data_IF_853602748336
#
_entry.id   IF_853602748336
#
_cell.length_a   1.000
_cell.length_b   1.000
_cell.length_c   1.000
_cell.angle_alpha   90.00
_cell.angle_beta   90.00
_cell.angle_gamma   90.00
#
_symmetry.space_group_name_H-M   'P 1'
#
loop_
_entity.id
_entity.type
_entity.pdbx_description
1 polymer ?
#
# COMPACT_ATOMS: atom_id res chain seq x y z
N UNK A 1 -2.24 48.93 -10.44
CA UNK A 1 -2.49 48.26 -10.01
C UNK A 1 -1.16 47.07 -10.30
N UNK A 2 -0.15 47.39 -9.49
CA UNK A 2 1.45 46.41 -9.81
C UNK A 2 1.05 45.17 -9.96
N UNK A 3 1.48 44.81 -11.65
CA UNK A 3 1.67 43.10 -11.90
C UNK A 3 2.73 42.24 -11.18
N UNK A 4 3.33 42.90 -10.35
CA UNK A 4 4.90 42.49 -9.85
C UNK A 4 4.78 41.59 -8.82
N UNK A 5 3.83 41.47 -8.03
CA UNK A 5 4.09 40.98 -7.00
C UNK A 5 4.05 39.21 -7.01
N UNK A 6 4.96 38.42 -7.98
CA UNK A 6 5.27 37.21 -8.64
C UNK A 6 7.03 37.03 -8.31
N UNK A 7 7.34 37.99 -8.17
CA UNK A 7 8.71 37.74 -8.27
C UNK A 7 9.90 38.16 -7.19
N UNK A 8 9.47 36.80 -6.17
CA UNK A 8 10.54 36.85 -5.03
C UNK A 8 11.39 36.80 -4.84
N UNK A 9 12.35 35.65 -5.91
CA UNK A 9 13.79 35.33 -5.69
C UNK A 9 14.19 35.17 -7.21
N UNK A 10 14.13 35.85 -8.02
CA UNK A 10 14.84 35.84 -9.47
C UNK A 10 16.26 35.02 -9.71
N UNK A 11 16.75 34.41 -8.69
CA UNK A 11 18.18 33.57 -8.50
C UNK A 11 17.48 32.12 -8.12
N UNK A 12 16.42 32.03 -7.77
CA UNK A 12 16.24 30.41 -6.87
C UNK A 12 16.10 29.71 -8.35
N UNK A 13 17.30 29.08 -8.44
CA UNK A 13 17.01 28.21 -9.86
C UNK A 13 16.29 27.15 -9.23
N UNK A 14 15.15 26.26 -9.10
CA UNK A 14 15.18 25.03 -9.15
C UNK A 14 15.78 24.23 -10.24
N UNK A 15 16.47 23.49 -9.45
CA UNK A 15 17.60 22.58 -10.67
C UNK A 15 16.47 21.00 -11.03
N UNK A 16 15.97 20.85 -10.01
CA UNK A 16 14.45 19.82 -10.59
C UNK A 16 13.59 20.44 -12.22
N UNK A 17 13.45 21.66 -12.06
CA UNK A 17 12.70 22.07 -13.52
C UNK A 17 13.59 22.34 -14.38
N UNK A 18 14.66 22.26 -14.63
CA UNK A 18 15.95 22.18 -15.80
C UNK A 18 16.20 20.79 -16.20
N UNK A 19 16.16 19.91 -15.42
CA UNK A 19 16.79 18.71 -15.97
C UNK A 19 15.49 18.05 -17.11
N UNK A 20 16.17 17.70 -18.07
CA UNK A 20 15.53 16.55 -19.35
C UNK A 20 15.14 15.50 -18.80
N UNK A 21 15.57 15.15 -18.19
CA UNK A 21 15.27 13.71 -16.92
C UNK A 21 13.96 14.14 -16.39
N UNK A 22 12.98 14.23 -16.72
CA UNK A 22 11.90 14.78 -16.01
C UNK A 22 11.63 14.60 -14.68
N UNK A 23 10.94 15.21 -14.01
CA UNK A 23 11.00 14.88 -12.64
C UNK A 23 10.06 13.87 -11.89
N UNK A 24 11.01 12.99 -11.62
CA UNK A 24 11.37 11.80 -10.65
C UNK A 24 10.67 11.76 -9.60
N UNK A 25 8.85 12.34 -9.08
CA UNK A 25 8.11 12.27 -7.91
C UNK A 25 8.88 10.67 -7.63
N UNK A 26 9.58 10.94 -6.33
CA UNK A 26 9.34 10.09 -5.12
C UNK A 26 8.17 9.61 -5.03
N UNK A 27 7.24 8.32 -5.39
CA UNK A 27 5.94 8.24 -5.60
C UNK A 27 6.48 8.07 -3.92
N UNK A 28 5.60 8.56 -3.19
CA UNK A 28 5.44 8.32 -1.96
C UNK A 28 4.53 6.76 -1.67
N UNK A 29 4.57 5.61 -1.95
CA UNK A 29 3.79 4.77 -1.80
C UNK A 29 3.79 4.50 -0.19
N UNK A 30 2.68 5.70 0.54
CA UNK A 30 2.17 5.51 1.72
C UNK A 30 0.63 4.38 1.57
N UNK A 31 0.56 3.64 0.20
CA UNK A 31 -0.93 3.27 0.09
C UNK A 31 -0.63 1.36 -0.11
N UNK A 32 -1.53 0.74 0.16
CA UNK A 32 -1.69 -0.84 -0.14
C UNK A 32 -1.50 -0.29 -1.93
N UNK A 33 -0.84 -0.88 -2.41
CA UNK A 33 -0.62 -0.79 -3.86
C UNK A 33 -1.18 -2.72 -4.65
N UNK A 34 -2.08 -2.41 -5.52
CA UNK A 34 -2.47 -3.03 -6.40
C UNK A 34 -1.29 -4.52 -6.85
N UNK A 35 -0.99 -6.00 -6.90
CA UNK A 35 -0.24 -6.66 -6.72
C UNK A 35 1.31 -6.48 -5.95
N UNK A 36 1.22 -5.94 -4.70
CA UNK A 36 2.19 -6.00 -4.12
C UNK A 36 2.21 -7.30 -3.10
N UNK A 37 3.07 -7.99 -2.92
CA UNK A 37 3.44 -9.05 -2.25
C UNK A 37 3.88 -8.76 -0.71
N UNK A 38 3.20 -8.86 0.49
CA UNK A 38 3.61 -8.82 2.12
C UNK A 38 3.06 -9.56 2.32
N UNK A 39 4.32 -9.59 3.69
CA UNK A 39 4.43 -11.02 4.52
C UNK A 39 3.48 -10.32 5.65
N UNK A 40 2.34 -11.15 6.13
CA UNK A 40 1.06 -10.66 7.35
C UNK A 40 1.32 -11.80 8.30
N UNK A 41 0.53 -11.54 9.39
CA UNK A 41 0.11 -12.72 10.29
C UNK A 41 -1.31 -12.27 10.24
N UNK A 42 -2.42 -13.35 9.95
CA UNK A 42 -3.58 -13.65 9.86
C UNK A 42 -4.28 -13.11 11.61
N UNK A 43 -5.00 -12.18 11.61
CA UNK A 43 -5.65 -11.62 12.96
C UNK A 43 -7.08 -12.85 13.66
N UNK A 44 -7.54 -12.62 12.47
CA UNK A 44 -9.12 -13.11 12.83
C UNK A 44 -9.68 -13.87 11.73
N UNK A 45 -10.65 -14.09 11.48
CA UNK A 45 -12.23 -15.01 10.63
C UNK A 45 -13.02 -14.55 10.69
N UNK A 46 -13.86 -14.39 9.18
CA UNK A 46 -14.89 -13.89 9.11
C UNK A 46 -15.99 -14.35 9.24
N UNK A 47 -17.50 -14.32 9.41
CA UNK A 47 -18.28 -15.46 9.16
C UNK A 47 -18.57 -16.01 8.07
N UNK A 48 -18.29 -16.07 6.97
CA UNK A 48 -17.92 -16.99 5.68
C UNK A 48 -16.67 -17.74 5.99
N UNK A 49 -15.75 -17.99 6.58
CA UNK A 49 -14.65 -18.34 6.57
C UNK A 49 -13.40 -17.91 6.16
N UNK A 50 -13.24 -16.67 6.07
CA UNK A 50 -11.91 -15.95 5.35
C UNK A 50 -11.72 -15.44 6.92
N UNK A 51 -10.38 -15.12 5.98
CA UNK A 51 -8.86 -14.44 6.94
C UNK A 51 -9.28 -12.88 6.75
N UNK A 52 -8.77 -12.84 8.02
CA UNK A 52 -8.81 -11.07 8.43
C UNK A 52 -7.11 -10.55 8.55
N UNK A 53 -7.19 -9.80 7.68
CA UNK A 53 -5.86 -9.18 8.26
C UNK A 53 -5.71 -7.71 8.28
N UNK A 54 -5.68 -6.78 9.45
CA UNK A 54 -5.51 -5.72 9.48
C UNK A 54 -4.18 -4.74 9.49
N UNK A 55 -3.97 -3.91 7.96
CA UNK A 55 -2.61 -3.55 8.05
C UNK A 55 -2.34 -1.94 7.47
N UNK A 56 -1.82 -0.92 8.38
CA UNK A 56 -1.99 0.33 8.23
C UNK A 56 -3.03 0.66 7.86
N UNK A 57 -4.39 0.31 8.73
CA UNK A 57 -5.67 0.91 8.46
C UNK A 57 -6.08 0.25 7.75
N UNK A 58 -5.95 -0.73 6.79
CA UNK A 58 -7.03 -1.39 5.89
C UNK A 58 -7.58 -2.68 6.21
N UNK A 59 -8.47 -2.89 5.94
CA UNK A 59 -9.12 -4.36 6.12
C UNK A 59 -8.76 -5.59 5.02
N UNK A 60 -7.89 -6.44 4.82
CA UNK A 60 -7.31 -7.02 3.85
C UNK A 60 -7.80 -8.44 4.16
N UNK A 61 -9.22 -8.76 3.10
CA UNK A 61 -9.54 -10.41 3.47
C UNK A 61 -8.87 -11.46 2.23
N UNK A 62 -8.70 -12.23 3.07
CA UNK A 62 -7.75 -13.01 2.20
C UNK A 62 -8.63 -14.57 2.31
N UNK A 63 -9.14 -15.19 1.10
CA UNK A 63 -9.46 -16.35 1.12
C UNK A 63 -8.25 -17.69 1.67
N UNK A 64 -9.02 -18.46 2.36
CA UNK A 64 -8.23 -19.90 3.13
C UNK A 64 -6.71 -19.20 3.69
N UNK A 65 -7.10 -18.42 4.37
CA UNK A 65 -6.27 -18.26 5.79
C UNK A 65 -6.98 -18.51 6.74
N UNK A 66 -6.11 -18.71 7.92
CA UNK A 66 -6.85 -19.46 9.13
C UNK A 66 -5.80 -18.35 10.13
N UNK A 67 -6.82 -18.01 11.29
CA UNK A 67 -5.71 -17.14 12.45
C UNK A 67 -5.02 -18.09 12.86
N UNK A 68 -3.84 -16.81 13.04
CA UNK A 68 -2.46 -17.06 13.70
C UNK A 68 -1.60 -17.69 12.92
N UNK A 69 -2.09 -18.03 11.66
CA UNK A 69 -1.10 -18.12 10.21
C UNK A 69 -0.23 -16.78 10.26
N UNK A 70 1.11 -17.34 9.58
CA UNK A 70 2.03 -16.23 9.06
C UNK A 70 2.09 -16.59 7.60
N UNK A 71 1.61 -16.10 6.44
CA UNK A 71 1.33 -15.94 5.58
C UNK A 71 1.84 -14.33 4.48
N UNK A 72 2.32 -14.98 3.06
CA UNK A 72 2.75 -13.99 2.26
C UNK A 72 1.91 -14.18 1.42
N UNK A 73 0.87 -12.67 1.22
CA UNK A 73 -0.14 -12.14 0.47
C UNK A 73 0.13 -11.36 -0.83
N UNK A 74 -0.69 -11.76 -1.43
CA UNK A 74 -0.37 -11.04 -3.44
C UNK A 74 -1.57 -9.65 -3.01
N UNK A 75 -1.40 -8.72 -3.05
CA UNK A 75 -2.80 -7.87 -3.30
C UNK A 75 -3.36 -7.79 -4.63
N UNK A 76 -4.37 -8.57 -5.00
CA UNK A 76 -4.82 -8.53 -6.00
C UNK A 76 -5.92 -7.08 -6.48
N UNK A 77 -6.74 -7.25 -5.76
CA UNK A 77 -8.03 -5.78 -5.65
C UNK A 77 -7.81 -4.85 -4.36
N UNK A 78 -8.14 -3.57 -4.48
CA UNK A 78 -8.34 -2.66 -3.50
C UNK A 78 -9.11 -1.93 -3.60
N UNK A 79 -10.34 -2.02 -2.71
CA UNK A 79 -11.59 -1.54 -2.75
C UNK A 79 -12.14 -0.28 -1.61
N UNK A 80 -12.97 0.94 -2.09
CA UNK A 80 -12.76 1.97 -1.49
C UNK A 80 -11.71 2.42 -0.31
N UNK A 81 -10.38 2.25 -0.38
CA UNK A 81 -9.13 2.76 0.67
C UNK A 81 -8.98 2.08 1.61
N UNK A 82 -10.12 1.28 2.00
CA UNK A 82 -9.78 0.71 3.39
C UNK A 82 -10.28 -1.14 3.34
N UNK A 83 -10.46 -1.61 2.26
CA UNK A 83 -10.40 -2.98 2.19
C UNK A 83 -9.94 -3.26 1.07
N UNK A 84 -9.32 -4.63 1.28
CA UNK A 84 -8.62 -5.02 0.08
C UNK A 84 -8.73 -6.69 0.02
N UNK A 85 -8.78 -6.65 -1.33
CA UNK A 85 -8.28 -8.39 -1.21
C UNK A 85 -7.26 -8.96 -1.94
N UNK A 86 -6.84 -10.05 -0.94
CA UNK A 86 -5.36 -10.50 -1.50
C UNK A 86 -5.66 -12.31 -1.35
N UNK A 87 -4.75 -12.54 -2.38
CA UNK A 87 -4.25 -14.43 -2.47
C UNK A 87 -3.49 -14.61 -1.94
N UNK A 88 -3.02 -16.09 -1.28
CA UNK A 88 -2.29 -16.36 -0.63
C UNK A 88 -1.19 -16.99 -1.61
N UNK A 89 0.28 -16.78 -1.44
CA UNK A 89 1.57 -16.74 -2.72
C UNK A 89 2.07 -18.45 -1.95
N UNK A 90 2.77 -18.05 -0.51
CA UNK A 90 3.19 -18.89 0.74
C UNK A 90 2.77 -18.45 1.84
N UNK A 91 2.92 -19.72 2.40
CA UNK A 91 2.80 -20.17 3.94
C UNK A 91 3.86 -20.23 4.63
N UNK A 92 4.59 -19.55 5.16
CA UNK A 92 5.55 -19.54 6.11
C UNK A 92 5.51 -20.33 7.62
N UNK A 93 4.20 -19.86 8.42
CA UNK A 93 3.91 -21.11 9.47
C UNK A 93 3.03 -21.39 10.02
N UNK A 94 2.61 -22.59 9.53
CA UNK A 94 1.32 -23.29 10.07
C UNK A 94 0.63 -23.03 11.39
N UNK A 95 -0.63 -23.39 11.60
CA UNK A 95 -1.07 -22.94 12.50
C UNK A 95 -0.43 -23.83 14.10
N UNK A 96 -0.14 -23.52 14.66
CA UNK A 96 0.16 -24.39 15.74
C UNK A 96 -1.11 -25.33 16.45
N UNK A 97 -0.94 -26.36 16.46
CA UNK A 97 -1.97 -27.26 16.85
C UNK A 97 -2.61 -27.56 18.28
#
# INVERSE_FOLDING_TARGET
MTRYRKYKDPYKIDFNRLSIYGNLKSRDNSGLELGSEITVKVSDMDMEGRGVVKFKGYTIIVPRAVPGEKVTIRVTKVENNKVAYASVVKRIEEPKR
#
